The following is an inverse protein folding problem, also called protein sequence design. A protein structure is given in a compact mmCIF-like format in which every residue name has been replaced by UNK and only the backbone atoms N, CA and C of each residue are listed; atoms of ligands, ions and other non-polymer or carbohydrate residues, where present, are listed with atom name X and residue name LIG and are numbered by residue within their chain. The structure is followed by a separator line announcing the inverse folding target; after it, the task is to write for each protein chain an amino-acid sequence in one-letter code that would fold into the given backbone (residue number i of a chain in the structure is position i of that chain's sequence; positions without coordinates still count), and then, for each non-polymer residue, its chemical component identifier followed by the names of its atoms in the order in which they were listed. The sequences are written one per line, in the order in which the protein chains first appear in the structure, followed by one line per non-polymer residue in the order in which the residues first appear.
data_IF_054516833693
#
_entry.id   IF_054516833693
#
_cell.length_a   1.000
_cell.length_b   1.000
_cell.length_c   1.000
_cell.angle_alpha   90.00
_cell.angle_beta   90.00
_cell.angle_gamma   90.00
#
_symmetry.space_group_name_H-M   'P 1'
#
loop_
_entity.id
_entity.type
_entity.pdbx_description
1 polymer ?
#
# COMPACT_ATOMS: atom_id res chain seq x y z
N UNK A 1 -23.47 4.23 28.35
CA UNK A 1 -22.31 4.79 27.93
C UNK A 1 -21.91 2.77 28.01
N UNK A 2 -21.35 2.31 26.64
CA UNK A 2 -21.15 1.30 26.69
C UNK A 2 -19.78 1.05 27.26
N UNK A 3 -19.53 0.22 27.98
CA UNK A 3 -17.76 0.03 28.66
C UNK A 3 -17.61 -0.33 27.59
N UNK A 4 -16.26 0.50 27.18
CA UNK A 4 -15.31 -0.34 25.60
C UNK A 4 -15.02 -1.97 26.26
N UNK A 5 -15.42 -2.71 25.28
CA UNK A 5 -15.18 -4.48 25.18
C UNK A 5 -13.88 -4.71 26.23
N UNK A 6 -13.65 -4.97 27.42
CA UNK A 6 -12.40 -5.09 28.15
C UNK A 6 -11.42 -6.09 27.39
N UNK A 7 -10.50 -5.28 27.09
CA UNK A 7 -9.02 -6.06 26.86
C UNK A 7 -9.23 -6.67 27.50
N UNK A 8 -8.53 -8.38 27.31
CA UNK A 8 -7.90 -9.62 27.83
C UNK A 8 -6.65 -9.15 29.35
N UNK A 9 -6.71 -9.61 30.47
CA UNK A 9 -5.72 -9.18 30.93
C UNK A 9 -4.46 -9.11 30.21
N UNK A 10 -3.82 -9.84 29.90
CA UNK A 10 -2.61 -10.31 29.21
C UNK A 10 -2.40 -9.81 27.79
N UNK A 11 -3.57 -8.83 27.24
CA UNK A 11 -3.42 -7.58 26.38
C UNK A 11 -3.42 -6.66 27.04
N UNK A 12 -3.56 -6.22 28.06
CA UNK A 12 -3.45 -5.02 29.25
C UNK A 12 -2.00 -5.61 29.62
N UNK A 13 -1.09 -6.19 30.11
CA UNK A 13 0.12 -6.15 30.41
C UNK A 13 1.39 -6.12 29.50
N UNK A 14 0.64 -6.80 28.37
CA UNK A 14 1.38 -6.11 26.81
C UNK A 14 1.78 -4.58 26.86
N UNK A 15 0.22 -4.13 26.94
CA UNK A 15 -0.29 -2.28 26.55
C UNK A 15 1.01 -1.76 27.66
N UNK A 16 1.25 -2.34 28.63
CA UNK A 16 1.28 -1.64 29.77
C UNK A 16 3.22 -1.74 28.97
N UNK A 17 4.07 -2.52 29.00
CA UNK A 17 5.21 -3.13 28.70
C UNK A 17 5.16 -2.32 26.99
N UNK A 18 4.33 -2.64 26.09
CA UNK A 18 4.62 -1.25 25.54
C UNK A 18 4.56 -0.01 25.81
N UNK A 19 3.94 0.58 26.47
CA UNK A 19 3.80 1.72 26.90
C UNK A 19 5.04 2.33 27.42
N UNK A 20 5.84 1.34 28.64
CA UNK A 20 7.12 1.25 29.19
C UNK A 20 8.24 1.20 28.23
N UNK A 21 8.29 1.07 26.54
CA UNK A 21 9.58 0.92 25.96
C UNK A 21 9.73 2.55 25.99
N UNK A 22 10.79 2.54 25.64
CA UNK A 22 11.16 3.87 25.38
C UNK A 22 11.71 4.05 24.07
N UNK A 23 10.88 5.19 23.44
CA UNK A 23 10.83 5.34 22.12
C UNK A 23 11.77 6.71 21.32
N UNK A 24 12.88 5.79 20.46
CA UNK A 24 14.22 6.61 19.73
C UNK A 24 13.79 7.68 19.64
N UNK A 25 13.10 8.13 19.25
CA UNK A 25 12.62 9.40 18.43
C UNK A 25 12.11 10.57 19.63
N UNK A 26 13.10 11.79 19.59
CA UNK A 26 13.29 12.60 20.59
C UNK A 26 11.99 13.91 21.03
N UNK A 27 11.31 13.47 20.08
CA UNK A 27 9.83 14.20 19.88
C UNK A 27 8.40 13.37 20.08
N UNK A 28 8.56 12.36 20.66
CA UNK A 28 7.19 11.61 20.88
C UNK A 28 7.44 10.85 22.19
N UNK A 29 6.27 12.23 23.29
CA UNK A 29 5.76 11.78 24.17
C UNK A 29 5.84 10.03 24.69
N UNK A 30 5.64 9.64 25.46
CA UNK A 30 5.23 8.39 25.87
C UNK A 30 3.63 8.01 26.03
N UNK A 31 3.19 7.29 25.66
CA UNK A 31 1.93 7.23 25.34
C UNK A 31 1.58 6.16 26.60
N UNK A 32 0.39 7.15 27.34
CA UNK A 32 -0.13 6.31 28.56
C UNK A 32 -1.15 5.04 27.95
N UNK A 33 -1.26 4.04 29.29
CA UNK A 33 -2.15 2.94 28.82
C UNK A 33 -3.75 3.66 28.30
N UNK A 34 -4.09 4.88 29.21
CA UNK A 34 -5.42 5.42 28.65
C UNK A 34 -6.02 5.95 27.47
N UNK A 35 -4.01 6.14 26.96
CA UNK A 35 -3.86 6.97 25.96
C UNK A 35 -4.44 5.81 24.63
N UNK A 36 -3.47 4.60 25.00
CA UNK A 36 -3.65 3.59 24.02
C UNK A 36 -4.76 3.10 24.30
N UNK A 37 -5.64 2.85 25.14
CA UNK A 37 -7.14 2.41 25.16
C UNK A 37 -7.94 2.92 24.34
N UNK A 38 -7.92 4.60 24.03
CA UNK A 38 -8.36 5.16 23.59
C UNK A 38 -8.33 5.00 22.03
N UNK A 39 -6.78 4.15 21.87
CA UNK A 39 -7.15 3.75 20.46
C UNK A 39 -7.02 2.43 19.79
N UNK A 40 -7.91 1.98 21.17
CA UNK A 40 -8.84 0.59 20.59
C UNK A 40 -10.24 0.90 20.65
N UNK A 41 -10.71 1.48 21.01
CA UNK A 41 -12.17 2.12 21.00
C UNK A 41 -12.02 1.79 19.53
N UNK A 42 -12.95 0.51 18.89
CA UNK A 42 -13.58 1.06 17.34
C UNK A 42 -14.79 2.11 17.54
N UNK A 43 -15.30 2.85 18.15
CA UNK A 43 -16.82 3.62 18.36
C UNK A 43 -15.97 4.90 18.19
N UNK A 44 -14.78 5.49 18.54
CA UNK A 44 -14.39 6.59 18.22
C UNK A 44 -13.45 6.99 16.79
N UNK A 45 -13.88 7.89 16.31
CA UNK A 45 -13.15 8.01 15.45
C UNK A 45 -12.07 8.81 15.06
N UNK A 46 -11.13 8.52 14.36
CA UNK A 46 -9.86 8.95 15.03
C UNK A 46 -9.56 10.68 15.04
N UNK A 47 -10.69 11.55 14.75
CA UNK A 47 -10.57 12.92 14.23
C UNK A 47 -10.70 13.27 16.17
N UNK A 48 -12.14 12.61 16.82
CA UNK A 48 -12.14 12.77 18.27
C UNK A 48 -11.28 12.41 19.40
N UNK A 49 -10.09 11.32 18.79
CA UNK A 49 -8.85 11.02 19.16
C UNK A 49 -7.88 11.66 19.64
N UNK A 50 -7.87 12.20 18.04
CA UNK A 50 -6.78 13.59 17.98
C UNK A 50 -7.65 15.03 18.95
N UNK A 51 -8.39 14.98 19.15
CA UNK A 51 -8.49 16.36 19.72
C UNK A 51 -8.68 16.06 21.12
N UNK A 52 -9.05 15.00 21.85
CA UNK A 52 -8.83 14.12 22.68
C UNK A 52 -8.32 14.53 23.89
N UNK A 53 -6.61 13.43 22.42
CA UNK A 53 -5.19 13.79 22.79
C UNK A 53 -4.80 15.36 22.77
N UNK A 54 -4.96 15.78 22.40
CA UNK A 54 -4.64 16.50 21.44
C UNK A 54 -2.87 16.39 20.74
N UNK A 55 -3.52 16.09 19.95
CA UNK A 55 -2.18 14.78 18.94
C UNK A 55 -2.30 15.31 17.38
N UNK A 56 -1.24 15.55 16.97
CA UNK A 56 -1.92 15.65 15.18
C UNK A 56 -2.22 13.99 14.71
N UNK A 57 -3.07 13.91 13.44
CA UNK A 57 -3.45 12.78 12.80
C UNK A 57 -1.91 11.98 12.46
N UNK A 58 -1.08 12.26 12.32
CA UNK A 58 -0.12 11.50 11.67
C UNK A 58 0.47 10.56 12.98
N UNK A 59 0.43 11.45 14.34
CA UNK A 59 0.71 10.55 15.23
C UNK A 59 -0.26 9.49 15.94
N UNK A 60 -1.24 9.54 15.84
CA UNK A 60 -2.32 8.52 15.88
C UNK A 60 -2.09 7.55 14.89
N UNK A 61 -2.27 7.72 13.17
CA UNK A 61 -1.68 6.97 12.36
C UNK A 61 -1.07 6.58 12.34
N UNK A 62 0.35 6.50 12.79
CA UNK A 62 1.63 6.00 13.06
C UNK A 62 1.51 5.02 14.23
N UNK A 63 0.91 5.56 15.59
CA UNK A 63 0.66 4.61 16.40
C UNK A 63 0.18 3.60 16.36
N UNK A 64 -1.41 3.44 15.66
CA UNK A 64 -2.38 2.52 15.23
C UNK A 64 -1.26 1.82 14.42
N UNK A 65 -0.45 2.10 13.35
CA UNK A 65 0.25 1.10 12.56
C UNK A 65 1.04 0.24 13.56
N UNK A 66 2.17 0.66 14.69
CA UNK A 66 3.30 0.54 14.96
C UNK A 66 2.14 -0.74 16.58
N UNK A 67 1.34 -0.39 17.05
CA UNK A 67 0.34 -1.26 17.81
C UNK A 67 -0.46 -2.92 16.86
N UNK A 68 -0.51 -2.43 15.64
CA UNK A 68 -0.58 -3.64 14.58
C UNK A 68 0.68 -4.72 14.49
N UNK A 69 1.50 -3.77 14.19
CA UNK A 69 2.68 -4.89 13.87
C UNK A 69 3.46 -5.22 14.86
N UNK A 70 3.19 -4.58 16.43
CA UNK A 70 3.16 -5.23 18.05
C UNK A 70 2.35 -6.74 18.33
N UNK A 71 1.22 -7.06 16.87
CA UNK A 71 0.66 -7.98 17.34
C UNK A 71 -0.80 -8.06 18.04
N UNK A 72 -0.85 -6.07 18.20
CA UNK A 72 -2.02 -5.83 19.01
C UNK A 72 -3.43 -6.30 18.26
N UNK A 73 -4.72 -6.57 18.65
CA UNK A 73 -5.80 -6.11 17.96
C UNK A 73 -6.34 -5.10 18.02
N UNK A 74 -5.80 -4.34 17.24
CA UNK A 74 -5.71 -2.50 17.14
C UNK A 74 -7.41 -3.01 15.70
N UNK A 75 -8.09 -2.50 16.02
CA UNK A 75 -9.83 -2.23 15.01
C UNK A 75 -9.32 -1.41 13.71
N UNK A 76 -9.88 -2.38 12.46
CA UNK A 76 -9.95 -1.36 11.34
C UNK A 76 -11.13 -0.02 11.65
N UNK A 77 -10.47 0.81 11.71
CA UNK A 77 -11.10 1.80 11.59
C UNK A 77 -11.51 2.40 10.45
N UNK A 78 -12.73 2.85 10.21
CA UNK A 78 -13.19 3.32 9.02
C UNK A 78 -12.32 4.36 8.62
N UNK A 79 -11.23 4.26 7.58
CA UNK A 79 -10.16 5.68 7.11
C UNK A 79 -11.26 7.02 7.08
N UNK A 80 -11.71 7.23 8.53
CA UNK A 80 -13.03 8.59 8.31
C UNK A 80 -12.72 10.07 8.09
N UNK A 81 -11.90 9.78 7.04
CA UNK A 81 -12.22 11.38 5.58
C UNK A 81 -13.35 10.64 5.19
N UNK A 82 -14.60 11.62 5.33
CA UNK A 82 -15.54 11.37 4.45
C UNK A 82 -14.40 11.61 2.87
N UNK A 83 -15.12 11.09 1.90
CA UNK A 83 -14.10 11.11 0.66
C UNK A 83 -14.60 12.21 0.23
N UNK A 84 -13.14 13.02 -0.09
CA UNK A 84 -13.03 14.41 -0.88
C UNK A 84 -14.05 14.50 -1.97
N UNK A 85 -14.39 15.36 -2.22
CA UNK A 85 -15.39 15.71 -3.58
C UNK A 85 -14.55 15.42 -4.41
N UNK A 86 -13.04 15.90 -4.63
CA UNK A 86 -12.46 15.66 -5.27
C UNK A 86 -12.16 13.68 -6.02
N UNK A 87 -11.92 12.81 -4.94
CA UNK A 87 -11.74 11.39 -4.52
C UNK A 87 -13.69 10.78 -5.43
N UNK A 88 -14.28 11.87 -5.07
CA UNK A 88 -15.57 11.38 -5.60
C UNK A 88 -15.64 11.21 -7.16
N UNK A 89 -15.13 12.98 -7.95
CA UNK A 89 -15.18 12.87 -9.19
C UNK A 89 -14.40 12.51 -9.69
N UNK A 90 -13.17 11.91 -9.33
CA UNK A 90 -12.25 10.58 -9.76
C UNK A 90 -13.22 9.64 -10.35
N UNK A 91 -13.63 8.98 -9.03
CA UNK A 91 -14.51 8.05 -8.89
C UNK A 91 -15.43 7.44 -10.46
N UNK A 92 -16.33 9.02 -9.91
CA UNK A 92 -17.22 8.51 -11.25
C UNK A 92 -17.12 8.81 -12.49
N UNK A 93 -16.06 9.71 -12.80
CA UNK A 93 -15.07 9.24 -13.98
C UNK A 93 -14.11 8.33 -14.61
N UNK A 94 -14.08 7.54 -13.60
CA UNK A 94 -13.55 6.30 -13.98
C UNK A 94 -14.87 5.23 -14.09
N UNK A 95 -15.78 5.44 -13.18
CA UNK A 95 -17.02 4.91 -13.50
C UNK A 95 -17.46 4.77 -15.60
N UNK A 96 -17.41 5.74 -15.72
CA UNK A 96 -17.55 6.20 -17.28
C UNK A 96 -16.64 6.27 -17.84
N UNK A 97 -15.23 5.08 -17.53
CA UNK A 97 -14.62 4.23 -18.96
C UNK A 97 -13.49 5.34 -18.90
N UNK A 98 -13.19 6.18 -18.06
CA UNK A 98 -11.88 7.47 -18.04
C UNK A 98 -10.68 6.35 -17.73
N UNK A 99 -9.84 6.58 -18.76
CA UNK A 99 -7.81 6.13 -18.36
C UNK A 99 -7.64 6.34 -16.63
N UNK A 100 -6.86 6.09 -16.01
CA UNK A 100 -6.18 6.25 -14.66
C UNK A 100 -5.37 7.43 -15.61
N UNK A 101 -4.61 7.49 -16.37
CA UNK A 101 -3.77 8.68 -17.21
C UNK A 101 -4.34 9.97 -17.38
N UNK A 102 -6.03 10.08 -17.64
CA UNK A 102 -6.45 10.94 -18.15
C UNK A 102 -7.37 11.41 -16.77
N UNK A 103 -7.66 10.57 -16.30
CA UNK A 103 -8.34 10.98 -14.80
C UNK A 103 -7.11 11.54 -14.07
N UNK A 104 -5.77 11.00 -14.07
CA UNK A 104 -5.11 11.97 -13.14
C UNK A 104 -4.57 13.50 -14.06
N UNK A 105 -4.55 13.38 -15.08
CA UNK A 105 -4.49 14.94 -15.82
C UNK A 105 -5.57 15.67 -15.44
N UNK A 106 -6.68 15.53 -15.68
CA UNK A 106 -8.45 16.31 -15.15
C UNK A 106 -7.98 16.37 -14.20
N UNK A 107 -7.36 15.54 -13.33
CA UNK A 107 -7.93 16.23 -11.69
C UNK A 107 -6.55 16.63 -11.21
N UNK A 108 -5.84 16.88 -11.77
CA UNK A 108 -4.06 17.37 -11.51
C UNK A 108 -3.91 16.75 -10.22
N UNK A 109 -3.59 15.12 -9.98
CA UNK A 109 -3.55 14.20 -8.58
C UNK A 109 -2.74 13.44 -9.86
N UNK A 110 -1.30 12.41 -9.52
CA UNK A 110 -0.72 11.45 -9.64
C UNK A 110 -1.18 10.32 -9.56
N UNK A 111 -1.04 9.36 -10.80
CA UNK A 111 -1.68 8.35 -11.43
C UNK A 111 -1.37 7.75 -10.47
N UNK A 112 -0.67 7.37 -9.04
CA UNK A 112 -0.79 7.00 -7.77
C UNK A 112 -2.21 7.10 -7.33
N UNK A 113 -2.65 7.84 -7.12
CA UNK A 113 -3.71 8.42 -6.16
C UNK A 113 -4.73 8.19 -6.73
N UNK A 114 -4.92 7.94 -8.52
CA UNK A 114 -6.20 7.65 -9.25
C UNK A 114 -5.98 5.99 -8.81
N UNK A 115 -5.03 5.20 -8.72
CA UNK A 115 -4.99 3.70 -8.84
C UNK A 115 -6.02 3.09 -7.41
N UNK A 116 -5.03 4.11 -6.21
CA UNK A 116 -5.88 4.05 -4.97
C UNK A 116 -7.49 4.49 -4.66
N UNK A 117 -7.68 5.16 -5.48
CA UNK A 117 -9.70 5.51 -5.75
C UNK A 117 -9.32 4.11 -6.55
N UNK A 118 -9.09 3.59 -8.13
CA UNK A 118 -9.90 2.45 -8.57
C UNK A 118 -10.03 1.46 -7.41
N UNK A 119 -8.94 0.72 -6.57
CA UNK A 119 -8.91 -0.12 -5.92
C UNK A 119 -9.94 -0.18 -4.92
N UNK A 120 -10.04 1.00 -4.15
CA UNK A 120 -10.69 1.36 -3.10
C UNK A 120 -12.86 1.68 -3.41
N UNK A 121 -12.44 1.59 -4.80
CA UNK A 121 -14.37 2.05 -5.72
C UNK A 121 -14.62 0.41 -5.99
N UNK A 122 -13.34 -0.76 -5.96
CA UNK A 122 -14.02 -1.91 -6.58
C UNK A 122 -13.49 -1.90 -8.07
N UNK A 123 -13.39 -1.14 -8.66
CA UNK A 123 -12.98 -0.73 -10.56
C UNK A 123 -11.57 -1.70 -10.73
N UNK A 124 -12.11 -2.27 -12.19
CA UNK A 124 -11.13 -3.49 -12.77
C UNK A 124 -9.88 -2.44 -12.95
N UNK A 125 -8.76 -3.15 -12.34
CA UNK A 125 -7.12 -1.92 -12.93
C UNK A 125 -7.40 -2.02 -14.26
N UNK A 126 -6.78 -0.94 -15.00
CA UNK A 126 -6.28 -1.01 -16.28
C UNK A 126 -4.99 -1.50 -16.71
N UNK A 127 -4.73 -2.18 -15.62
CA UNK A 127 -3.39 -3.06 -16.04
C UNK A 127 -4.00 -4.44 -16.92
N UNK A 128 -3.70 -4.43 -18.05
CA UNK A 128 -3.16 -5.39 -19.03
C UNK A 128 -2.62 -6.85 -18.31
N UNK A 129 -3.60 -7.87 -18.29
CA UNK A 129 -2.51 -9.34 -17.95
C UNK A 129 -2.35 -9.61 -18.69
N UNK A 130 -1.00 -10.17 -18.64
CA UNK A 130 -0.20 -10.76 -20.17
C UNK A 130 -1.00 -12.13 -19.71
N UNK A 131 -1.45 -11.91 -21.59
CA UNK A 131 -2.07 -13.00 -22.12
C UNK A 131 -0.73 -14.49 -22.31
N UNK A 132 -1.61 -15.52 -22.65
CA UNK A 132 -0.35 -16.55 -22.85
C UNK A 132 0.46 -16.02 -24.34
N UNK A 133 -0.47 -15.62 -25.38
CA UNK A 133 0.28 -14.86 -26.71
C UNK A 133 1.75 -14.44 -26.14
N UNK A 134 1.09 -12.96 -25.75
CA UNK A 134 2.44 -12.30 -24.72
C UNK A 134 2.78 -13.01 -24.32
N UNK A 135 3.02 -13.89 -23.61
CA UNK A 135 4.35 -15.24 -23.05
C UNK A 135 4.73 -15.69 -24.43
N UNK A 136 3.95 -16.01 -24.98
CA UNK A 136 4.77 -16.89 -26.22
C UNK A 136 6.02 -16.23 -27.63
N UNK A 137 5.34 -14.71 -27.28
CA UNK A 137 6.69 -13.64 -27.76
C UNK A 137 7.72 -13.45 -27.02
N UNK A 138 7.19 -13.23 -25.41
CA UNK A 138 8.87 -13.46 -24.44
C UNK A 138 9.66 -14.70 -24.88
N UNK A 139 9.00 -15.75 -25.10
CA UNK A 139 10.01 -17.32 -24.95
C UNK A 139 10.32 -17.09 -26.37
N UNK A 140 9.89 -16.50 -27.49
CA UNK A 140 10.00 -16.97 -28.77
C UNK A 140 11.26 -15.64 -29.48
N UNK A 141 11.21 -14.66 -28.18
CA UNK A 141 12.43 -13.51 -28.54
C UNK A 141 13.22 -13.41 -27.01
N UNK A 142 13.50 -14.48 -25.98
CA UNK A 142 14.34 -14.50 -24.97
C UNK A 142 15.49 -14.26 -25.33
N UNK A 143 16.30 -13.87 -26.18
CA UNK A 143 17.47 -13.41 -26.39
C UNK A 143 17.28 -12.14 -26.54
N UNK A 144 16.31 -11.20 -27.42
CA UNK A 144 16.71 -10.15 -28.05
C UNK A 144 16.71 -8.97 -26.80
N UNK A 145 17.03 -7.76 -26.87
CA UNK A 145 16.74 -6.79 -25.97
C UNK A 145 15.44 -6.42 -25.24
N UNK A 146 15.18 -6.33 -23.86
CA UNK A 146 14.09 -6.26 -23.57
C UNK A 146 13.35 -4.86 -23.93
N UNK A 147 14.25 -4.29 -24.47
CA UNK A 147 13.69 -2.67 -25.01
C UNK A 147 12.44 -3.01 -26.40
N UNK A 148 13.02 -3.63 -27.22
CA UNK A 148 12.59 -3.83 -28.75
C UNK A 148 11.40 -5.06 -28.40
N UNK A 149 11.66 -6.35 -27.38
CA UNK A 149 10.48 -6.69 -26.91
C UNK A 149 9.11 -6.01 -26.59
N UNK A 150 9.56 -5.19 -25.33
CA UNK A 150 8.63 -4.46 -25.05
C UNK A 150 7.80 -3.47 -26.06
N UNK A 151 8.46 -2.99 -27.05
CA UNK A 151 7.54 -2.04 -27.91
C UNK A 151 7.27 -3.10 -28.73
N UNK A 152 7.41 -4.46 -29.05
CA UNK A 152 6.57 -5.51 -29.93
C UNK A 152 5.37 -6.07 -29.01
N UNK A 153 5.25 -5.77 -27.52
CA UNK A 153 3.81 -6.05 -26.78
C UNK A 153 3.22 -5.00 -26.54
N UNK A 154 3.58 -3.67 -26.47
CA UNK A 154 3.50 -2.76 -25.84
C UNK A 154 3.17 -2.92 -24.96
N UNK A 155 4.43 -2.95 -24.17
CA UNK A 155 4.53 -2.56 -22.20
C UNK A 155 5.75 -2.66 -22.55
N UNK A 156 5.72 -1.70 -21.16
CA UNK A 156 6.84 -1.23 -20.14
C UNK A 156 8.15 -2.11 -20.53
N UNK A 157 9.25 -1.72 -20.58
CA UNK A 157 10.63 -2.59 -20.39
C UNK A 157 10.61 -3.36 -19.27
N UNK A 158 10.53 -2.49 -18.04
CA UNK A 158 10.32 -2.90 -16.27
C UNK A 158 9.20 -3.97 -16.35
N UNK A 159 8.07 -3.82 -16.75
CA UNK A 159 7.19 -4.92 -17.41
C UNK A 159 7.46 -6.27 -17.99
N UNK A 160 7.92 -6.15 -18.87
CA UNK A 160 8.71 -7.58 -19.56
C UNK A 160 9.93 -8.15 -19.04
N UNK A 161 10.70 -6.95 -17.93
CA UNK A 161 12.05 -8.00 -17.09
C UNK A 161 11.00 -8.40 -15.71
N UNK A 162 10.28 -8.09 -15.07
CA UNK A 162 9.20 -8.71 -14.22
C UNK A 162 8.54 -9.72 -15.02
N UNK A 163 8.35 -10.13 -15.93
CA UNK A 163 7.41 -11.35 -16.75
C UNK A 163 8.67 -11.93 -17.38
N UNK A 164 9.31 -11.77 -17.44
CA UNK A 164 10.64 -12.43 -18.15
C UNK A 164 11.15 -13.20 -17.06
N UNK A 165 11.68 -12.63 -15.51
CA UNK A 165 12.37 -13.55 -14.35
C UNK A 165 10.94 -14.28 -13.47
N UNK A 166 9.66 -14.51 -13.87
CA UNK A 166 8.47 -14.98 -13.74
C UNK A 166 8.47 -16.09 -14.86
N UNK A 167 8.97 -15.82 -15.52
CA UNK A 167 9.11 -17.05 -17.04
C UNK A 167 10.24 -17.78 -16.70
N UNK A 168 11.45 -17.19 -16.23
CA UNK A 168 12.84 -18.21 -15.83
C UNK A 168 12.07 -18.80 -14.46
N UNK A 169 11.87 -18.36 -13.37
CA UNK A 169 11.48 -19.27 -12.13
C UNK A 169 10.46 -20.17 -12.42
N UNK A 170 9.59 -20.25 -13.73
CA UNK A 170 8.77 -21.40 -13.83
C UNK A 170 9.64 -21.99 -15.16
N UNK A 171 10.81 -21.97 -15.38
CA UNK A 171 11.84 -22.58 -16.38
C UNK A 171 11.62 -22.37 -17.88
N UNK A 172 10.94 -21.89 -17.90
CA UNK A 172 9.85 -21.63 -19.53
C UNK A 172 11.31 -20.86 -20.17
N UNK A 173 11.88 -20.12 -19.74
CA UNK A 173 12.91 -19.23 -20.34
C UNK A 173 14.22 -19.16 -19.65
N UNK A 174 15.24 -19.24 -20.43
CA UNK A 174 16.83 -19.37 -19.95
C UNK A 174 16.54 -17.68 -19.21
N UNK A 175 18.05 -18.18 -17.97
CA UNK A 175 18.31 -16.31 -17.61
C UNK A 175 19.46 -16.26 -18.65
N UNK A 176 19.31 -15.03 -18.61
CA UNK A 176 20.95 -14.35 -19.34
C UNK A 176 21.88 -14.21 -18.63
N UNK A 177 22.74 -15.44 -18.49
CA UNK A 177 24.02 -14.97 -17.36
C UNK A 177 24.80 -14.12 -18.20
N UNK A 178 25.09 -12.93 -17.72
CA UNK A 178 25.79 -11.69 -18.14
C UNK A 178 26.97 -12.14 -16.95
N UNK A 179 27.73 -12.34 -17.99
CA UNK A 179 29.18 -12.34 -17.16
C UNK A 179 29.72 -11.37 -17.38
N UNK A 180 29.87 -10.82 -15.87
CA UNK A 180 30.91 -9.76 -16.01
C UNK A 180 32.37 -9.69 -15.74
N UNK A 181 33.15 -9.49 -16.83
CA UNK A 181 34.39 -9.30 -16.95
C UNK A 181 34.92 -8.47 -15.70
N UNK A 182 35.72 -9.21 -14.91
CA UNK A 182 35.91 -8.60 -13.85
C UNK A 182 37.02 -7.80 -14.36
N UNK A 183 37.37 -6.93 -14.72
CA UNK A 183 38.73 -5.84 -14.99
C UNK A 183 39.92 -6.58 -14.07
N UNK A 184 40.75 -6.89 -14.72
CA UNK A 184 42.14 -7.46 -14.20
C UNK A 184 42.75 -5.64 -14.25
N UNK A 185 43.37 -5.16 -12.85
CA UNK A 185 43.68 -3.72 -13.03
C UNK A 185 45.57 -4.20 -13.38
#
# INVERSE_FOLDING_TARGET
MDDPLPLDPATLARLEAYAATPRGNRSARAWTVDELLTLFDPTVPVTAIMDRLGVKRAVVTYELVRLRRAGFPVPDRPSGGARSPRTIAIEDDLRAGMSDAEAARRHGVSPVRVQQVRVRAGLPTTRRLWTEGDREVLIAHQARPTRDVAEMVGRTVRAVDAERSQLIAEGRITPKIVRTRKRAD
#
